data_IF_432409122067
#
_entry.id   IF_432409122067
#
_cell.length_a   1.000
_cell.length_b   1.000
_cell.length_c   1.000
_cell.angle_alpha   90.00
_cell.angle_beta   90.00
_cell.angle_gamma   90.00
#
_symmetry.space_group_name_H-M   'P 1'
#
loop_
_entity.id
_entity.type
_entity.pdbx_description
1 polymer ?
#
# COMPACT_ATOMS: atom_id res chain seq x y z
N UNK A 1 -10.74 3.91 8.07
CA UNK A 1 -12.16 2.94 8.63
C UNK A 1 -13.19 4.13 8.47
N UNK A 2 -13.16 5.66 8.70
CA UNK A 2 -14.08 6.60 9.18
C UNK A 2 -14.04 7.18 7.48
N UNK A 3 -12.93 7.67 7.09
CA UNK A 3 -12.87 8.04 5.75
C UNK A 3 -13.59 7.18 4.48
N UNK A 4 -13.36 5.21 4.42
CA UNK A 4 -13.95 5.07 3.97
C UNK A 4 -16.06 4.70 4.10
N UNK A 5 -16.55 4.69 5.48
CA UNK A 5 -17.32 5.28 5.78
C UNK A 5 -18.36 6.28 5.03
N UNK A 6 -17.56 7.69 5.54
CA UNK A 6 -17.90 9.02 5.09
C UNK A 6 -18.08 8.72 3.59
N UNK A 7 -17.15 7.69 2.78
CA UNK A 7 -17.13 7.58 1.11
C UNK A 7 -18.34 6.79 0.52
N UNK A 8 -18.40 5.80 1.43
CA UNK A 8 -19.60 5.02 1.51
C UNK A 8 -19.02 3.77 0.49
N UNK A 9 -17.94 3.14 0.78
CA UNK A 9 -17.45 2.15 0.40
C UNK A 9 -17.59 1.15 0.73
N UNK A 10 -18.29 0.35 0.21
CA UNK A 10 -18.41 -1.25 0.66
C UNK A 10 -16.84 -2.13 0.70
N UNK A 11 -16.77 -2.63 2.31
CA UNK A 11 -15.81 -3.55 2.45
C UNK A 11 -16.05 -4.99 1.92
N UNK A 12 -15.23 -5.37 1.69
CA UNK A 12 -15.47 -6.93 1.44
C UNK A 12 -14.95 -7.66 2.74
N UNK A 13 -13.47 -7.47 2.67
CA UNK A 13 -12.63 -8.07 3.87
C UNK A 13 -11.15 -7.44 4.47
N UNK A 14 -11.09 -7.67 5.85
CA UNK A 14 -10.37 -6.93 6.57
C UNK A 14 -9.36 -8.49 6.49
N UNK A 15 -8.18 -7.86 5.62
CA UNK A 15 -6.93 -8.32 5.51
C UNK A 15 -5.58 -7.61 6.67
N UNK A 16 -5.20 -8.56 7.95
CA UNK A 16 -4.38 -8.07 8.53
C UNK A 16 -3.13 -8.29 7.88
N UNK A 17 -1.77 -7.45 7.93
CA UNK A 17 -0.35 -7.26 7.58
C UNK A 17 0.10 -6.97 8.72
N UNK A 18 1.67 -7.08 8.58
CA UNK A 18 2.66 -6.61 9.62
C UNK A 18 2.78 -5.35 10.23
N UNK A 19 2.33 -4.22 9.58
CA UNK A 19 2.27 -2.90 10.09
C UNK A 19 0.62 -2.52 10.63
N UNK A 20 -0.05 -3.18 10.46
CA UNK A 20 -1.84 -3.01 10.92
C UNK A 20 -2.83 -3.92 9.84
N UNK A 21 -4.15 -3.26 10.11
CA UNK A 21 -5.10 -3.59 9.03
C UNK A 21 -5.64 -2.79 7.69
N UNK A 22 -5.78 -3.83 6.49
CA UNK A 22 -5.61 -3.57 5.17
C UNK A 22 -7.53 -3.76 5.01
N UNK A 23 -8.34 -2.97 4.85
CA UNK A 23 -9.36 -2.84 4.38
C UNK A 23 -9.63 -2.97 2.69
N UNK A 24 -10.01 -4.57 2.41
CA UNK A 24 -10.15 -4.79 1.36
C UNK A 24 -11.17 -3.89 0.66
N UNK A 25 -11.40 -2.85 0.00
CA UNK A 25 -12.73 -2.37 -0.26
C UNK A 25 -12.42 -2.46 -1.80
N UNK A 26 -13.96 -2.67 -2.50
CA UNK A 26 -14.54 -2.67 -3.42
C UNK A 26 -13.80 -1.85 -4.26
N UNK A 27 -12.90 -1.48 -4.69
CA UNK A 27 -12.07 -0.02 -5.53
C UNK A 27 -12.62 -0.17 -6.95
N UNK A 28 -12.64 -1.21 -7.39
CA UNK A 28 -13.12 -1.05 -9.04
C UNK A 28 -13.77 0.25 -9.78
N UNK A 29 -14.68 0.65 -9.21
CA UNK A 29 -16.00 1.27 -9.35
C UNK A 29 -15.67 2.87 -8.96
N UNK A 30 -14.82 3.11 -8.05
CA UNK A 30 -14.42 3.99 -7.22
C UNK A 30 -13.71 5.06 -7.91
N UNK A 31 -14.39 6.07 -7.98
CA UNK A 31 -13.43 7.44 -8.38
C UNK A 31 -12.07 7.56 -8.26
N UNK A 32 -11.45 8.11 -8.57
CA UNK A 32 -9.55 8.22 -8.07
C UNK A 32 -9.34 8.99 -6.97
N UNK A 33 -10.17 10.34 -7.24
CA UNK A 33 -10.34 11.54 -5.72
C UNK A 33 -10.54 10.49 -4.64
N UNK A 34 -11.33 9.22 -4.38
CA UNK A 34 -12.11 8.54 -3.15
C UNK A 34 -10.99 7.48 -3.05
N UNK A 35 -10.07 7.13 -4.29
CA UNK A 35 -9.21 5.86 -4.02
C UNK A 35 -7.82 6.68 -3.12
N UNK A 36 -7.64 7.68 -3.59
CA UNK A 36 -6.86 8.85 -3.23
C UNK A 36 -6.45 9.56 -1.81
N UNK A 37 -7.85 9.92 -1.30
CA UNK A 37 -8.44 10.10 0.21
C UNK A 37 -8.51 9.13 1.04
N UNK A 38 -8.68 7.61 0.49
CA UNK A 38 -8.59 6.59 1.26
C UNK A 38 -7.48 5.78 1.70
N UNK A 39 -6.25 5.90 0.56
CA UNK A 39 -4.86 5.95 0.89
C UNK A 39 -4.04 6.73 1.99
N UNK A 40 -3.76 8.07 2.05
CA UNK A 40 -3.93 8.81 2.29
C UNK A 40 -4.35 9.09 3.85
N UNK A 41 -5.80 8.43 4.13
CA UNK A 41 -6.17 8.76 5.30
C UNK A 41 -5.75 7.73 6.32
N UNK A 42 -4.76 7.05 6.33
CA UNK A 42 -3.87 5.97 7.28
C UNK A 42 -3.24 7.15 7.69
N UNK A 43 -1.71 7.46 6.67
CA UNK A 43 -0.73 8.33 6.80
C UNK A 43 -0.70 9.60 7.32
N UNK A 44 -2.44 10.16 7.17
CA UNK A 44 -2.75 11.62 7.64
C UNK A 44 -3.09 11.80 9.09
N UNK A 45 -3.84 10.44 9.50
CA UNK A 45 -4.02 10.25 10.75
C UNK A 45 -2.97 10.11 11.65
N UNK A 46 -2.05 8.93 11.27
CA UNK A 46 -0.50 9.05 12.19
C UNK A 46 -0.17 10.21 12.15
N UNK A 47 0.21 11.05 11.37
CA UNK A 47 0.73 12.27 11.07
C UNK A 47 -0.12 13.17 12.57
N UNK A 48 -1.48 13.37 12.19
CA UNK A 48 -2.25 14.38 13.01
C UNK A 48 -2.18 13.69 14.36
N UNK A 49 -1.69 12.49 14.51
CA UNK A 49 -1.37 12.05 16.01
C UNK A 49 -0.39 12.44 16.67
N UNK A 50 0.75 12.20 15.73
CA UNK A 50 1.89 13.07 16.08
C UNK A 50 2.03 14.44 16.50
N UNK A 51 1.56 15.23 15.53
CA UNK A 51 1.63 16.59 16.44
C UNK A 51 0.19 16.96 17.23
N UNK A 52 -0.55 16.23 17.73
CA UNK A 52 -1.76 16.16 18.85
C UNK A 52 -0.63 16.00 19.72
N UNK A 53 0.19 14.48 19.91
CA UNK A 53 0.65 14.35 21.13
C UNK A 53 2.26 14.69 21.60
N UNK A 54 2.87 15.00 20.21
CA UNK A 54 4.57 15.49 20.84
C UNK A 54 4.53 16.64 21.46
N UNK A 55 3.38 17.51 21.97
CA UNK A 55 3.97 18.50 23.12
C UNK A 55 3.57 17.61 24.89
N UNK A 56 3.19 16.43 24.81
CA UNK A 56 2.73 15.93 25.61
C UNK A 56 3.39 15.24 26.06
N UNK A 57 3.26 14.10 27.29
CA UNK A 57 3.95 13.35 28.43
C UNK A 57 4.25 12.17 27.51
N UNK A 58 3.18 12.13 26.46
CA UNK A 58 3.00 10.87 25.31
C UNK A 58 4.04 10.83 23.84
N UNK A 59 5.03 11.66 24.15
CA UNK A 59 5.74 11.70 23.22
C UNK A 59 6.46 10.78 22.39
N UNK A 60 7.01 9.57 23.57
CA UNK A 60 6.97 8.39 22.20
C UNK A 60 5.67 8.11 21.50
N UNK A 61 4.80 7.76 22.26
CA UNK A 61 3.60 7.36 21.03
C UNK A 61 3.47 8.41 19.98
N UNK A 62 3.83 9.49 19.88
CA UNK A 62 4.28 10.70 18.78
C UNK A 62 4.59 10.21 17.90
N UNK A 63 5.82 9.59 18.18
CA UNK A 63 7.25 9.31 17.79
C UNK A 63 6.50 8.22 16.91
N UNK A 64 6.21 7.12 17.63
CA UNK A 64 5.94 5.55 17.07
C UNK A 64 4.72 5.82 15.67
N UNK A 65 3.79 6.99 16.24
CA UNK A 65 2.77 7.35 14.97
C UNK A 65 3.34 7.83 13.71
N UNK A 66 4.55 9.07 14.30
CA UNK A 66 4.75 9.19 12.86
C UNK A 66 6.07 8.45 12.38
N UNK A 67 6.65 7.39 12.73
CA UNK A 67 7.50 6.18 12.44
C UNK A 67 6.44 5.00 11.18
N UNK A 68 5.21 5.45 11.96
CA UNK A 68 3.75 3.93 11.27
C UNK A 68 3.85 5.24 9.85
N UNK A 69 3.69 6.73 9.70
CA UNK A 69 3.29 7.16 9.13
C UNK A 69 4.43 7.23 7.82
N UNK A 70 5.47 7.24 8.36
CA UNK A 70 6.86 7.50 7.23
C UNK A 70 7.00 6.26 6.50
N UNK A 71 6.81 4.78 7.58
CA UNK A 71 6.42 3.69 6.67
C UNK A 71 5.38 3.70 5.63
N UNK A 72 4.53 3.72 6.36
CA UNK A 72 3.19 3.83 5.13
C UNK A 72 3.44 4.66 3.93
N UNK A 73 4.01 5.79 3.76
CA UNK A 73 3.96 6.70 2.89
C UNK A 73 5.51 6.06 1.93
N UNK A 74 6.18 4.88 2.02
CA UNK A 74 6.92 4.41 1.29
C UNK A 74 6.46 3.83 0.21
N UNK A 75 6.64 4.08 -1.64
CA UNK A 75 5.98 3.74 -2.36
C UNK A 75 6.42 2.10 -3.12
N UNK A 76 5.79 1.24 -2.20
CA UNK A 76 5.88 -0.07 -2.21
C UNK A 76 4.27 -0.57 -2.10
N UNK A 77 4.30 -1.71 -2.88
CA UNK A 77 2.81 -2.17 -2.67
C UNK A 77 2.90 -3.48 -1.60
N UNK A 78 2.35 -3.64 -0.59
CA UNK A 78 1.10 -3.06 -0.67
C UNK A 78 0.60 -2.04 0.16
N UNK A 79 2.01 -1.72 1.03
CA UNK A 79 1.50 -0.08 1.58
C UNK A 79 0.97 1.26 0.86
N UNK A 80 0.34 2.24 2.24
CA UNK A 80 -0.39 2.90 1.69
C UNK A 80 0.04 4.10 0.14
N UNK A 81 1.30 4.69 0.68
CA UNK A 81 2.01 4.95 -0.72
C UNK A 81 2.63 4.21 -1.38
N UNK A 82 2.82 2.88 -1.75
CA UNK A 82 2.45 2.04 -3.39
C UNK A 82 1.11 2.63 -3.89
N UNK A 83 0.13 2.20 -2.67
CA UNK A 83 -1.42 2.22 -3.54
C UNK A 83 -1.51 3.82 -4.34
N UNK A 84 -1.02 4.70 -3.74
CA UNK A 84 -1.36 6.15 -3.98
C UNK A 84 -0.40 5.84 -5.30
N UNK A 85 0.86 5.45 -5.75
CA UNK A 85 1.87 5.50 -6.74
C UNK A 85 0.88 4.74 -7.77
N UNK A 86 0.42 3.49 -7.32
CA UNK A 86 -0.40 2.91 -8.25
C UNK A 86 -1.49 3.47 -8.85
N UNK A 87 -2.59 4.11 -8.11
CA UNK A 87 -3.38 5.29 -8.22
C UNK A 87 -3.09 6.06 -9.38
N UNK A 88 -2.25 6.96 -9.13
CA UNK A 88 -1.69 7.67 -10.02
C UNK A 88 -1.12 7.32 -11.10
N UNK A 89 -0.09 6.38 -11.52
CA UNK A 89 0.11 5.40 -12.59
C UNK A 89 -1.06 4.96 -13.18
N UNK A 90 -2.02 4.52 -12.86
CA UNK A 90 -3.14 3.83 -13.05
C UNK A 90 -4.20 4.97 -14.11
N UNK A 91 -4.08 5.86 -14.18
CA UNK A 91 -4.33 7.15 -14.87
C UNK A 91 -3.48 7.54 -16.25
N UNK A 92 -2.82 7.03 -16.33
CA UNK A 92 -1.45 7.33 -17.72
C UNK A 92 -1.38 6.02 -18.43
N UNK A 93 -1.28 4.47 -17.31
CA UNK A 93 -0.39 3.33 -17.76
C UNK A 93 -1.94 2.23 -17.88
N UNK A 94 -1.95 1.19 -19.39
CA UNK A 94 -2.34 0.19 -19.23
C UNK A 94 -1.77 -0.37 -18.04
N UNK A 95 -2.95 -1.70 -17.48
CA UNK A 95 -3.06 -2.70 -16.27
C UNK A 95 -1.65 -3.07 -16.14
N UNK A 96 -1.35 -4.03 -17.70
CA UNK A 96 -0.49 -4.89 -17.98
C UNK A 96 1.47 -3.70 -17.24
N UNK A 97 1.22 -3.16 -17.72
CA UNK A 97 2.59 -1.86 -17.16
C UNK A 97 2.23 -1.73 -16.31
N UNK A 98 1.09 -0.61 -15.96
CA UNK A 98 1.16 -0.53 -14.60
C UNK A 98 1.47 -1.67 -13.31
N UNK A 99 1.35 -3.09 -13.66
CA UNK A 99 1.76 -3.90 -12.57
C UNK A 99 3.52 -4.50 -12.82
N UNK A 100 3.73 -4.09 -14.00
CA UNK A 100 5.34 -4.15 -13.81
C UNK A 100 6.01 -3.20 -13.26
N UNK A 101 5.81 -2.14 -13.42
CA UNK A 101 5.89 -0.71 -13.01
C UNK A 101 6.54 -1.08 -11.06
N UNK A 102 4.75 -1.19 -10.51
CA UNK A 102 4.87 -1.89 -9.21
C UNK A 102 5.38 -2.68 -8.93
N UNK A 103 6.49 -3.82 -9.68
CA UNK A 103 7.00 -5.04 -9.51
C UNK A 103 8.53 -4.76 -9.48
N UNK A 104 8.52 -3.71 -10.54
CA UNK A 104 10.18 -2.87 -10.64
C UNK A 104 10.14 -2.29 -9.43
N UNK A 105 9.20 -1.44 -9.20
CA UNK A 105 9.48 -0.36 -8.12
C UNK A 105 9.69 -0.94 -6.35
N UNK A 106 8.27 -2.56 -6.07
CA UNK A 106 9.12 -3.32 -5.16
C UNK A 106 10.47 -3.54 -4.94
N UNK A 107 10.71 -4.53 -6.09
CA UNK A 107 11.94 -4.94 -6.22
C UNK A 107 13.30 -3.85 -5.93
N UNK A 108 13.06 -2.96 -6.76
CA UNK A 108 14.28 -1.73 -6.46
C UNK A 108 14.01 -1.73 -4.75
N UNK A 109 13.22 -1.34 -3.79
CA UNK A 109 13.19 -1.29 -2.93
C UNK A 109 14.16 -2.33 -1.97
N UNK A 110 13.62 -3.62 -2.43
CA UNK A 110 14.32 -4.69 -1.22
C UNK A 110 16.16 -4.88 -1.78
N UNK A 111 16.06 -4.25 -2.86
CA UNK A 111 17.59 -4.07 -3.45
C UNK A 111 18.27 -3.37 -2.28
N UNK A 112 17.84 -2.00 -1.87
CA UNK A 112 17.84 -1.03 -1.13
C UNK A 112 18.22 -1.13 0.35
N UNK A 113 16.80 -1.98 0.65
CA UNK A 113 16.40 -2.69 2.24
C UNK A 113 17.69 -3.54 2.82
N UNK A 114 17.71 -4.63 1.36
CA UNK A 114 19.00 -5.60 1.40
C UNK A 114 20.42 -4.83 1.58
N UNK A 115 20.87 -3.90 0.91
CA UNK A 115 22.21 -3.32 0.76
C UNK A 115 22.28 -2.67 2.33
N UNK A 116 20.95 -2.03 2.70
CA UNK A 116 20.60 -1.30 4.57
C UNK A 116 20.95 -2.37 5.52
N UNK A 117 20.37 -3.34 5.11
CA UNK A 117 21.22 -4.21 6.26
C UNK A 117 22.56 -5.04 6.30
N UNK A 118 22.97 -4.87 5.08
CA UNK A 118 24.53 -5.69 5.22
C UNK A 118 25.39 -4.71 5.74
N UNK A 119 25.20 -3.18 5.63
CA UNK A 119 25.84 -1.96 6.14
C UNK A 119 26.05 -1.47 7.91
N UNK A 120 24.44 -1.50 7.94
CA UNK A 120 23.96 -1.12 9.00
C UNK A 120 23.59 -2.46 10.30
N UNK A 121 23.41 -3.62 9.56
CA UNK A 121 23.39 -4.59 10.35
C UNK A 121 21.68 -4.75 11.56
N UNK A 122 21.22 -4.16 10.66
CA UNK A 122 19.58 -3.75 11.35
C UNK A 122 18.67 -4.46 11.00
N UNK A 123 17.91 -5.77 11.42
CA UNK A 123 17.24 -6.60 10.76
C UNK A 123 15.64 -6.00 10.71
N UNK A 124 15.63 -4.90 11.06
CA UNK A 124 14.22 -4.29 10.93
C UNK A 124 13.57 -4.07 9.74
N UNK A 125 14.48 -3.60 9.08
CA UNK A 125 14.56 -3.58 7.82
C UNK A 125 13.96 -4.93 6.58
N UNK A 126 14.31 -6.32 7.47
CA UNK A 126 14.07 -7.36 7.14
C UNK A 126 12.16 -7.52 6.80
N UNK A 127 11.31 -6.57 7.80
CA UNK A 127 9.74 -6.93 7.65
C UNK A 127 9.71 -6.36 6.63
N UNK A 128 10.20 -4.72 6.26
CA UNK A 128 9.96 -4.15 4.99
C UNK A 128 10.35 -4.87 3.58
N UNK A 129 11.42 -5.84 3.88
CA UNK A 129 11.35 -6.62 2.65
C UNK A 129 10.24 -7.70 2.34
N UNK A 130 9.90 -8.43 3.71
CA UNK A 130 8.89 -9.40 3.47
C UNK A 130 7.41 -8.91 2.65
N UNK A 131 7.42 -7.44 3.05
CA UNK A 131 5.81 -6.79 2.78
C UNK A 131 6.50 -6.51 1.15
N UNK A 132 7.22 -5.96 0.62
CA UNK A 132 7.65 -5.59 -0.31
C UNK A 132 7.45 -6.66 -1.53
N UNK A 133 8.32 -7.79 -0.82
CA UNK A 133 7.80 -9.47 -1.18
C UNK A 133 6.18 -9.49 -1.69
N UNK A 134 5.92 -9.81 -0.76
CA UNK A 134 4.12 -9.81 -0.45
C UNK A 134 3.45 -8.84 -1.83
N UNK A 135 3.81 -7.58 -1.66
CA UNK A 135 3.44 -6.62 -2.84
C UNK A 135 3.66 -7.33 -4.40
N UNK A 136 4.58 -7.86 -4.61
CA UNK A 136 5.01 -8.43 -5.85
C UNK A 136 4.03 -9.63 -6.03
N UNK A 137 3.95 -10.92 -5.02
CA UNK A 137 2.81 -11.90 -5.12
C UNK A 137 1.69 -11.56 -5.45
N UNK A 138 1.24 -10.44 -4.64
CA UNK A 138 -0.41 -9.80 -5.06
C UNK A 138 -0.49 -9.09 -6.12
N UNK A 139 0.61 -8.24 -7.01
CA UNK A 139 0.51 -7.72 -8.36
C UNK A 139 0.35 -8.55 -9.08
N UNK A 140 1.54 -9.97 -9.03
CA UNK A 140 1.57 -11.17 -9.59
C UNK A 140 0.28 -11.66 -10.62
N UNK A 141 -0.71 -12.17 -8.74
CA UNK A 141 -1.86 -12.89 -8.89
C UNK A 141 -3.05 -12.30 -9.30
N UNK A 142 -2.21 -10.79 -9.58
CA UNK A 142 -4.04 -9.62 -9.97
C UNK A 142 -4.02 -10.15 -11.48
N UNK A 143 -2.59 -10.16 -11.81
CA UNK A 143 -2.46 -9.78 -13.56
C UNK A 143 -2.81 -11.50 -14.24
N UNK A 144 -2.56 -12.44 -13.22
CA UNK A 144 -2.97 -13.86 -13.66
C UNK A 144 -4.55 -14.01 -13.66
N UNK A 145 -5.09 -13.64 -12.39
CA UNK A 145 -6.90 -13.53 -12.45
C UNK A 145 -7.54 -12.55 -13.56
N UNK A 146 -6.45 -11.58 -14.02
CA UNK A 146 -7.24 -10.99 -15.11
C UNK A 146 -7.27 -11.45 -16.34
N UNK A 147 -6.01 -11.97 -17.30
CA UNK A 147 -5.65 -12.54 -18.31
C UNK A 147 -6.36 -14.18 -18.18
N UNK A 148 -6.96 -14.93 -17.23
CA UNK A 148 -7.99 -15.72 -16.74
C UNK A 148 -9.54 -15.40 -17.46
N UNK A 149 -9.54 -13.96 -16.58
CA UNK A 149 -11.37 -13.62 -17.01
C UNK A 149 -11.45 -13.30 -18.24
N UNK A 150 -10.33 -12.46 -19.42
CA UNK A 150 -10.02 -11.87 -20.55
C UNK A 150 -10.47 -13.28 -21.00
N UNK A 151 -9.62 -14.41 -20.93
CA UNK A 151 -9.67 -15.22 -21.39
C UNK A 151 -10.91 -16.21 -22.08
N UNK A 152 -11.60 -16.83 -20.36
CA UNK A 152 -12.60 -16.97 -20.63
C UNK A 152 -13.56 -16.31 -20.96
N UNK A 153 -13.84 -14.66 -20.89
CA UNK A 153 -15.04 -14.31 -22.09
C UNK A 153 -14.90 -14.21 -23.41
N UNK A 154 -13.48 -14.48 -23.87
CA UNK A 154 -12.95 -14.56 -25.60
C UNK A 154 -13.56 -15.99 -25.87
N UNK A 155 -13.78 -17.07 -24.83
CA UNK A 155 -14.13 -18.58 -25.42
C UNK A 155 -15.35 -18.60 -25.14
N UNK A 156 -16.44 -17.54 -24.58
CA UNK A 156 -18.12 -17.29 -24.62
C UNK A 156 -18.45 -16.25 -25.78
N UNK A 157 -17.78 -16.10 -26.77
CA UNK A 157 -18.18 -15.44 -27.98
C UNK A 157 -17.36 -16.30 -29.27
#
# INVERSE_FOLDING_TARGET
MFCAVLLNIKFDKVKITLFGFTFNADLERSSFLKKLILFLSGPVCNACLYLGFRNTNYSDFANINLFLACINMIPIVPLDGGNVCKCFFELFLDMKTLCRYMIMTNTFFIVCFLSIIYTYKNYIYFLLIVMALKGIIEENRNMLEKSIRLNYRNMKY
#
